data_IF_971495607195
#
_entry.id   IF_971495607195
#
_cell.length_a   1.000
_cell.length_b   1.000
_cell.length_c   1.000
_cell.angle_alpha   90.00
_cell.angle_beta   90.00
_cell.angle_gamma   90.00
#
_symmetry.space_group_name_H-M   'P 1'
#
loop_
_entity.id
_entity.type
_entity.pdbx_description
1 polymer ?
#
# COMPACT_ATOMS: atom_id res chain seq x y z
N UNK A 1 55.23 15.81 46.26
CA UNK A 1 54.13 15.71 44.86
C UNK A 1 54.10 14.69 44.52
N UNK A 2 54.65 13.54 44.65
CA UNK A 2 53.96 12.32 44.33
C UNK A 2 52.40 11.49 44.86
N UNK A 3 52.19 12.05 46.06
CA UNK A 3 51.02 11.71 46.42
C UNK A 3 49.72 12.75 45.63
N UNK A 4 50.48 13.34 45.45
CA UNK A 4 48.93 14.44 45.06
C UNK A 4 48.81 14.11 43.08
N UNK A 5 50.03 13.42 42.45
CA UNK A 5 49.85 12.89 41.68
C UNK A 5 48.79 11.70 41.47
N UNK A 6 49.41 10.61 42.45
CA UNK A 6 48.07 9.18 42.89
C UNK A 6 46.65 10.25 43.09
N UNK A 7 46.56 10.96 43.45
CA UNK A 7 44.95 11.43 43.98
C UNK A 7 44.59 11.99 42.78
N UNK A 8 45.01 12.53 41.93
CA UNK A 8 44.83 13.13 40.98
C UNK A 8 44.12 11.77 39.87
N UNK A 9 44.89 10.92 39.40
CA UNK A 9 45.21 10.03 38.78
C UNK A 9 43.78 9.20 39.17
N UNK A 10 43.28 8.59 40.39
CA UNK A 10 42.24 7.81 40.96
C UNK A 10 41.61 8.94 40.85
N UNK A 11 41.25 10.48 41.24
CA UNK A 11 40.07 11.11 40.47
C UNK A 11 39.73 10.98 38.88
N UNK A 12 41.58 11.14 37.96
CA UNK A 12 40.56 10.65 36.71
C UNK A 12 40.47 9.38 36.68
N UNK A 13 40.31 8.21 37.24
CA UNK A 13 39.93 6.80 37.32
C UNK A 13 38.22 6.62 37.48
N UNK A 14 38.20 7.17 38.69
CA UNK A 14 36.49 7.43 39.07
C UNK A 14 35.82 8.64 37.65
N UNK A 15 36.25 9.26 37.17
CA UNK A 15 35.37 10.04 35.90
C UNK A 15 35.44 8.94 35.33
N UNK A 16 35.68 8.03 34.44
CA UNK A 16 35.46 6.99 33.26
C UNK A 16 35.22 6.23 33.95
N UNK A 17 34.52 5.87 35.06
CA UNK A 17 33.05 5.06 35.49
C UNK A 17 31.82 5.69 34.92
N UNK A 18 31.98 5.53 33.46
CA UNK A 18 30.40 6.41 32.97
C UNK A 18 30.02 5.13 32.86
N UNK A 19 28.35 5.00 34.08
CA UNK A 19 27.24 4.24 33.67
C UNK A 19 26.88 4.07 32.47
N UNK A 20 26.99 3.41 31.37
CA UNK A 20 26.31 3.34 30.09
C UNK A 20 24.80 3.13 30.43
N UNK A 21 24.80 2.30 31.33
CA UNK A 21 23.06 1.70 31.85
C UNK A 21 22.48 2.87 32.62
N UNK A 22 22.75 4.25 32.73
CA UNK A 22 22.47 4.77 33.45
C UNK A 22 21.38 6.46 32.47
N UNK A 23 21.74 6.24 30.99
CA UNK A 23 21.25 6.91 30.26
C UNK A 23 20.53 5.99 29.39
N UNK A 24 19.95 4.75 29.12
CA UNK A 24 19.62 4.13 29.05
C UNK A 24 17.62 4.22 29.44
N UNK A 25 17.14 4.94 28.28
CA UNK A 25 15.31 5.16 28.60
C UNK A 25 15.18 4.19 28.13
N UNK A 26 14.59 3.24 29.47
CA UNK A 26 13.38 2.37 28.86
C UNK A 26 11.78 3.30 29.00
N UNK A 27 11.22 3.54 27.68
CA UNK A 27 10.21 4.24 27.78
C UNK A 27 8.82 3.29 28.19
N UNK A 28 8.47 3.84 29.58
CA UNK A 28 7.77 3.16 29.95
C UNK A 28 6.34 3.51 29.55
N UNK A 29 6.08 4.87 28.72
CA UNK A 29 4.80 5.28 28.24
C UNK A 29 4.71 5.14 26.67
N UNK A 30 5.69 4.48 26.05
CA UNK A 30 5.71 4.78 24.73
C UNK A 30 5.93 3.54 24.04
N UNK A 31 5.11 3.35 22.70
CA UNK A 31 5.50 2.03 22.26
C UNK A 31 6.71 2.47 21.77
N UNK A 32 7.33 1.37 21.67
CA UNK A 32 8.62 1.39 20.89
C UNK A 32 8.91 -0.22 20.41
N UNK A 33 9.98 -0.39 19.14
CA UNK A 33 10.34 -1.44 18.44
C UNK A 33 10.63 -2.57 20.00
N UNK A 34 11.10 -2.42 20.76
CA UNK A 34 11.89 -3.17 21.40
C UNK A 34 10.27 -3.50 22.54
N UNK A 35 9.59 -3.00 23.26
CA UNK A 35 8.37 -3.18 23.66
C UNK A 35 6.57 -3.48 23.16
N UNK A 36 6.92 -3.47 21.71
CA UNK A 36 5.61 -4.15 20.60
C UNK A 36 5.86 -5.31 20.25
N UNK A 37 5.03 -5.88 19.76
CA UNK A 37 5.26 -7.14 19.63
C UNK A 37 5.53 -8.30 20.37
N UNK A 38 5.34 -7.99 21.44
CA UNK A 38 5.08 -8.83 22.92
C UNK A 38 4.11 -10.06 22.64
N UNK A 39 3.02 -9.90 21.96
CA UNK A 39 1.96 -10.78 22.14
C UNK A 39 1.04 -10.95 20.47
N UNK A 40 0.22 -11.98 20.53
CA UNK A 40 -0.57 -11.95 19.34
C UNK A 40 -0.91 -11.28 18.69
N UNK A 41 -1.79 -10.85 20.12
CA UNK A 41 -2.73 -9.22 19.43
C UNK A 41 -1.59 -7.87 18.63
N UNK A 42 -0.86 -8.11 19.78
CA UNK A 42 0.23 -6.81 19.19
C UNK A 42 0.54 -7.38 17.80
N UNK A 43 1.15 -8.54 17.48
CA UNK A 43 1.38 -8.69 16.09
C UNK A 43 0.38 -8.59 15.26
N UNK A 44 -1.21 -8.99 15.49
CA UNK A 44 -2.08 -8.44 14.80
C UNK A 44 -2.08 -6.73 14.24
N UNK A 45 -1.85 -6.05 15.62
CA UNK A 45 -2.48 -4.92 15.34
C UNK A 45 -1.11 -4.51 14.86
N UNK A 46 -0.30 -4.68 14.69
CA UNK A 46 1.19 -4.46 13.44
C UNK A 46 0.76 -4.48 12.28
N UNK A 47 0.59 -5.58 12.00
CA UNK A 47 -0.26 -6.12 10.62
C UNK A 47 -1.54 -5.75 10.11
N UNK A 48 -2.24 -4.99 10.64
CA UNK A 48 -3.58 -4.42 10.70
C UNK A 48 -3.46 -2.71 10.15
N UNK A 49 -2.12 -2.43 11.02
CA UNK A 49 -1.29 -1.34 10.53
C UNK A 49 -0.61 -0.95 8.77
N UNK A 50 -0.43 -1.99 8.69
CA UNK A 50 -0.06 -2.29 7.17
C UNK A 50 -1.35 -2.15 5.96
N UNK A 51 -2.42 -2.93 6.51
CA UNK A 51 -3.66 -2.75 5.92
C UNK A 51 -3.95 -1.25 5.86
N UNK A 52 -4.08 -0.84 7.29
CA UNK A 52 -4.04 0.97 6.53
C UNK A 52 -3.79 1.98 5.74
N UNK A 53 -2.27 0.92 5.77
CA UNK A 53 -1.26 2.13 4.30
C UNK A 53 -2.29 1.52 3.01
N UNK A 54 -2.09 0.66 2.76
CA UNK A 54 -3.71 0.36 1.70
C UNK A 54 -4.71 1.61 1.23
N UNK A 55 -5.34 2.03 2.51
CA UNK A 55 -5.88 2.88 2.50
C UNK A 55 -5.15 4.65 1.91
N UNK A 56 -4.25 4.37 2.41
CA UNK A 56 -3.53 5.40 2.49
C UNK A 56 -2.98 5.69 0.72
N UNK A 57 -2.80 4.54 0.12
CA UNK A 57 -1.93 4.63 -1.43
C UNK A 57 -3.42 4.40 -2.17
N UNK A 58 -4.40 4.19 -2.07
CA UNK A 58 -5.76 3.85 -2.73
C UNK A 58 -7.38 4.95 -2.42
N UNK A 59 -7.04 5.87 -1.30
CA UNK A 59 -8.29 6.27 -0.63
C UNK A 59 -7.98 7.49 -1.01
N UNK A 60 -6.88 8.27 -1.60
CA UNK A 60 -6.37 9.55 -1.77
C UNK A 60 -5.57 9.70 -3.42
N UNK A 61 -5.89 10.75 -4.07
CA UNK A 61 -6.06 10.74 -5.43
C UNK A 61 -4.53 11.14 -6.21
N UNK A 62 -3.16 10.72 -5.02
CA UNK A 62 -2.07 10.50 -6.06
C UNK A 62 -1.97 9.69 -6.71
N UNK A 63 -2.32 8.03 -6.36
CA UNK A 63 -1.99 6.75 -7.68
C UNK A 63 -2.59 7.17 -8.46
N UNK A 64 -4.25 7.76 -8.48
CA UNK A 64 -4.69 8.03 -9.72
C UNK A 64 -4.69 8.79 -10.71
N UNK A 65 -3.51 10.09 -10.45
CA UNK A 65 -2.66 11.44 -10.88
C UNK A 65 -1.85 10.51 -11.16
N UNK A 66 -0.89 9.71 -10.91
CA UNK A 66 0.48 8.91 -11.61
C UNK A 66 0.33 7.98 -12.65
N UNK A 67 -1.65 6.94 -12.92
CA UNK A 67 -1.44 5.92 -13.51
C UNK A 67 -2.43 6.38 -14.18
N UNK A 68 -3.65 7.03 -14.31
CA UNK A 68 -5.01 7.19 -14.79
C UNK A 68 -4.14 8.92 -15.50
N UNK A 69 -4.48 9.80 -14.73
CA UNK A 69 -4.39 11.15 -15.76
C UNK A 69 -3.46 11.82 -16.86
N UNK A 70 -2.71 10.85 -16.73
CA UNK A 70 -1.39 11.06 -18.10
C UNK A 70 -1.95 9.64 -19.50
N UNK A 71 -3.19 9.69 -19.28
CA UNK A 71 -3.57 8.82 -20.34
C UNK A 71 -4.50 9.29 -21.20
N UNK A 72 -4.79 9.01 -22.45
CA UNK A 72 -5.82 9.60 -23.59
C UNK A 72 -7.21 9.69 -23.36
N UNK A 73 -7.82 8.33 -22.32
CA UNK A 73 -8.80 8.08 -21.54
C UNK A 73 -9.47 9.33 -20.73
N UNK A 74 -8.52 9.80 -19.74
CA UNK A 74 -8.97 10.83 -18.93
C UNK A 74 -8.10 12.74 -19.06
N UNK A 75 -8.66 13.45 -18.58
CA UNK A 75 -8.52 14.57 -18.96
C UNK A 75 -8.50 15.30 -17.01
N UNK A 76 -7.55 16.42 -17.21
CA UNK A 76 -7.40 17.17 -15.48
C UNK A 76 -8.42 18.22 -16.38
N UNK A 77 -9.38 18.43 -15.40
CA UNK A 77 -10.32 19.50 -15.46
C UNK A 77 -9.72 21.09 -14.48
N UNK A 78 -8.45 20.77 -13.74
CA UNK A 78 -8.62 22.05 -13.07
C UNK A 78 -6.82 22.03 -13.45
N UNK A 79 -6.13 23.43 -13.46
CA UNK A 79 -4.76 23.93 -13.86
C UNK A 79 -3.81 23.17 -13.35
N UNK A 80 -4.00 23.15 -11.92
CA UNK A 80 -2.99 22.53 -10.64
C UNK A 80 -2.92 20.62 -11.23
N UNK A 81 -3.51 20.13 -12.14
CA UNK A 81 -3.65 18.93 -12.24
C UNK A 81 -3.11 18.60 -13.79
N UNK A 82 -2.60 19.95 -14.15
CA UNK A 82 -2.68 19.57 -16.15
C UNK A 82 -0.87 19.41 -16.23
N UNK A 83 0.20 19.63 -15.45
CA UNK A 83 1.40 18.91 -15.44
C UNK A 83 1.14 17.49 -16.11
N UNK A 84 0.45 16.40 -15.77
CA UNK A 84 0.47 15.35 -16.31
C UNK A 84 -0.39 14.71 -17.31
N UNK A 85 -1.29 15.68 -17.85
CA UNK A 85 -1.77 15.68 -19.10
C UNK A 85 -0.84 16.39 -20.34
N UNK A 86 0.07 17.53 -19.95
CA UNK A 86 0.56 18.02 -20.49
C UNK A 86 2.42 17.11 -20.56
N UNK A 87 2.57 16.03 -19.54
CA UNK A 87 3.75 15.50 -19.30
C UNK A 87 5.16 16.52 -18.96
N UNK A 88 4.12 17.52 -18.26
CA UNK A 88 5.56 18.45 -17.51
C UNK A 88 5.79 18.59 -16.45
N UNK A 89 5.53 17.02 -16.09
CA UNK A 89 5.67 16.41 -14.67
C UNK A 89 7.35 16.38 -14.18
N UNK A 90 7.91 16.76 -13.03
CA UNK A 90 8.96 15.90 -12.64
C UNK A 90 8.97 15.55 -11.02
N UNK A 91 10.62 15.29 -10.85
CA UNK A 91 10.79 15.00 -9.18
C UNK A 91 10.33 15.80 -8.28
N UNK A 92 9.62 16.82 -8.77
CA UNK A 92 9.31 18.52 -7.48
C UNK A 92 7.62 18.19 -7.52
N UNK A 93 7.20 17.39 -8.28
CA UNK A 93 5.51 17.11 -8.38
C UNK A 93 5.12 16.46 -7.26
N UNK A 94 4.07 17.22 -7.02
CA UNK A 94 3.62 16.51 -5.38
C UNK A 94 2.72 15.57 -5.70
N UNK A 95 1.96 14.75 -6.67
CA UNK A 95 1.58 13.56 -6.41
C UNK A 95 2.83 12.16 -6.92
N UNK A 96 4.01 12.32 -7.54
CA UNK A 96 5.22 11.87 -7.65
C UNK A 96 6.07 11.89 -6.23
N UNK A 97 6.49 12.66 -5.49
CA UNK A 97 6.71 12.71 -4.13
C UNK A 97 5.63 11.76 -3.29
N UNK A 98 4.42 12.34 -3.26
CA UNK A 98 3.83 11.54 -2.45
C UNK A 98 3.76 10.23 -2.79
N UNK A 99 3.55 9.55 -3.93
CA UNK A 99 3.55 7.71 -4.58
C UNK A 99 4.82 7.29 -3.87
N UNK A 100 5.86 7.88 -3.99
CA UNK A 100 6.93 7.87 -3.17
C UNK A 100 7.30 7.66 -2.13
N UNK A 101 6.87 8.60 -1.18
CA UNK A 101 6.78 8.57 0.36
C UNK A 101 6.39 7.35 1.06
N UNK A 102 4.63 7.36 0.38
CA UNK A 102 3.90 6.42 1.32
C UNK A 102 4.31 4.98 0.64
N UNK A 103 4.76 5.00 -0.82
CA UNK A 103 5.32 3.68 -0.87
C UNK A 103 6.68 3.07 0.57
N UNK A 104 7.96 4.20 0.06
CA UNK A 104 9.00 3.73 1.04
C UNK A 104 8.71 3.68 2.80
N UNK A 105 7.72 4.73 3.04
CA UNK A 105 7.06 4.40 4.43
C UNK A 105 6.21 3.51 5.03
N UNK A 106 5.33 2.53 4.04
CA UNK A 106 5.23 1.41 4.26
C UNK A 106 5.87 0.41 4.03
N UNK A 107 6.98 0.04 2.99
CA UNK A 107 7.61 -0.78 3.14
C UNK A 107 8.66 -0.60 4.60
N UNK A 108 8.97 0.55 4.56
CA UNK A 108 9.70 0.60 6.42
C UNK A 108 8.94 -0.17 7.79
N UNK A 109 7.85 -0.01 7.33
CA UNK A 109 6.32 -0.19 8.19
C UNK A 109 6.19 -1.99 8.34
N UNK A 110 6.38 -2.81 7.06
CA UNK A 110 7.12 -4.03 6.55
C UNK A 110 7.92 -4.31 7.04
N UNK A 111 8.94 -4.09 6.53
CA UNK A 111 9.82 -4.80 7.39
C UNK A 111 10.32 -4.60 8.65
N UNK A 112 9.62 -3.80 9.59
CA UNK A 112 9.61 -3.32 11.16
C UNK A 112 8.64 -4.54 11.82
N UNK A 113 7.77 -5.20 10.74
CA UNK A 113 6.60 -5.71 10.81
C UNK A 113 7.09 -7.65 10.70
N UNK A 114 8.13 -7.43 10.08
CA UNK A 114 8.50 -8.71 9.47
C UNK A 114 9.88 -8.83 10.36
N UNK A 115 10.97 -7.78 10.89
CA UNK A 115 11.47 -8.60 11.77
C UNK A 115 11.05 -8.47 13.14
N UNK A 116 9.87 -8.09 13.26
CA UNK A 116 9.61 -8.44 14.75
C UNK A 116 8.93 -9.56 14.65
N UNK A 117 8.40 -10.45 13.85
CA UNK A 117 7.49 -11.58 13.74
C UNK A 117 8.89 -12.70 13.77
N UNK A 118 10.02 -12.04 13.14
CA UNK A 118 10.56 -13.45 12.60
C UNK A 118 11.58 -13.63 13.94
N UNK A 119 11.83 -12.59 14.86
CA UNK A 119 13.04 -12.13 15.70
C UNK A 119 12.86 -12.38 17.39
N UNK A 120 11.16 -12.20 17.57
CA UNK A 120 11.07 -12.24 18.85
C UNK A 120 9.95 -13.39 19.16
N UNK A 121 10.13 -14.02 20.41
CA UNK A 121 9.26 -14.82 20.52
C UNK A 121 8.24 -14.09 21.39
N UNK A 122 7.13 -14.84 20.61
CA UNK A 122 5.82 -14.59 20.95
C UNK A 122 5.15 -15.70 21.18
N UNK A 123 4.82 -15.83 22.62
CA UNK A 123 4.31 -17.45 23.15
C UNK A 123 3.00 -17.80 22.21
N UNK A 124 2.09 -16.50 22.70
CA UNK A 124 1.12 -16.64 22.40
C UNK A 124 0.39 -16.64 21.06
N UNK A 125 1.52 -16.57 20.26
CA UNK A 125 1.34 -16.88 18.38
C UNK A 125 1.37 -17.90 18.11
N UNK A 126 0.70 -18.70 17.81
CA UNK A 126 0.73 -19.42 16.84
C UNK A 126 1.71 -20.01 15.06
N UNK A 127 2.39 -20.71 15.26
CA UNK A 127 3.08 -20.92 13.79
C UNK A 127 2.44 -20.59 12.91
N UNK A 128 1.25 -20.78 13.01
CA UNK A 128 0.19 -20.76 11.44
C UNK A 128 -0.35 -19.71 11.47
N UNK A 129 -0.43 -18.70 12.31
CA UNK A 129 -0.76 -17.63 12.36
C UNK A 129 0.35 -16.66 12.19
N UNK A 130 1.96 -16.96 12.64
CA UNK A 130 2.85 -16.16 12.55
C UNK A 130 3.10 -16.17 10.59
N UNK A 131 2.84 -17.30 10.53
CA UNK A 131 3.32 -17.41 8.90
C UNK A 131 2.35 -16.60 7.81
N UNK A 132 1.09 -16.55 8.48
CA UNK A 132 0.24 -15.76 7.82
C UNK A 132 0.28 -14.41 8.02
N UNK A 133 0.36 -13.76 9.46
CA UNK A 133 0.71 -12.51 9.26
C UNK A 133 2.30 -11.89 8.48
N UNK A 134 3.68 -12.99 8.22
CA UNK A 134 4.43 -12.50 7.49
C UNK A 134 4.01 -12.40 6.15
N UNK A 135 3.46 -13.22 5.64
CA UNK A 135 2.98 -13.53 4.62
C UNK A 135 1.92 -12.27 4.10
N UNK A 136 0.99 -11.62 4.73
CA UNK A 136 0.47 -10.18 4.61
C UNK A 136 1.31 -9.42 4.96
N UNK A 137 2.25 -9.28 5.49
CA UNK A 137 3.49 -7.78 5.71
C UNK A 137 4.27 -8.40 4.19
N UNK A 138 4.76 -9.21 3.46
CA UNK A 138 5.03 -9.72 2.50
C UNK A 138 4.23 -9.18 1.14
N UNK A 139 3.35 -9.50 1.27
CA UNK A 139 2.61 -8.91 0.26
C UNK A 139 2.37 -7.86 0.36
N UNK A 140 2.01 -7.25 1.26
CA UNK A 140 1.88 -5.73 1.34
C UNK A 140 3.18 -4.72 1.24
N UNK A 141 4.67 -5.41 0.75
CA UNK A 141 6.01 -4.78 1.22
C UNK A 141 6.02 -4.82 -0.84
N UNK A 142 5.81 -6.20 -1.32
CA UNK A 142 5.48 -6.60 -2.07
C UNK A 142 4.79 -5.52 -3.39
N UNK A 143 3.42 -5.29 -2.83
CA UNK A 143 2.72 -4.38 -3.56
C UNK A 143 3.04 -3.03 -3.71
N UNK A 144 3.55 -2.63 -2.91
CA UNK A 144 4.33 -0.98 -2.87
C UNK A 144 5.70 -1.10 -3.56
N UNK A 145 6.50 -2.18 -3.77
CA UNK A 145 7.64 -1.91 -4.98
C UNK A 145 6.76 -2.17 -6.12
N UNK A 146 5.85 -3.30 -6.25
CA UNK A 146 5.23 -3.39 -7.32
C UNK A 146 5.04 -1.57 -7.72
N UNK A 147 4.61 -0.64 -7.33
CA UNK A 147 4.27 0.43 -7.67
C UNK A 147 5.83 1.51 -7.99
N UNK A 148 6.30 0.98 -7.40
CA UNK A 148 7.63 1.69 -7.09
C UNK A 148 8.51 1.75 -8.40
N UNK A 149 8.41 -0.02 -8.93
CA UNK A 149 9.23 -0.23 -10.04
C UNK A 149 8.42 0.05 -11.03
N UNK A 150 7.08 0.16 -11.03
CA UNK A 150 6.54 0.27 -12.46
C UNK A 150 6.25 1.93 -12.36
N UNK A 151 6.39 3.13 -11.44
CA UNK A 151 6.85 4.62 -11.76
C UNK A 151 8.06 5.09 -11.94
N UNK A 152 8.84 4.02 -11.28
CA UNK A 152 10.36 4.83 -10.92
C UNK A 152 11.46 4.18 -12.02
N UNK A 153 11.28 2.91 -12.16
CA UNK A 153 12.29 2.11 -12.91
C UNK A 153 13.22 1.51 -11.45
N UNK A 154 14.48 1.67 -11.67
CA UNK A 154 15.46 1.02 -10.29
C UNK A 154 15.29 2.25 -9.24
N UNK A 155 14.95 1.48 -8.57
CA UNK A 155 14.62 1.95 -7.45
C UNK A 155 15.70 1.33 -5.96
N UNK A 156 15.87 1.56 -4.78
CA UNK A 156 16.56 1.42 -3.69
C UNK A 156 15.70 0.04 -3.14
N UNK A 157 16.11 -0.96 -3.25
CA UNK A 157 15.61 -2.00 -2.02
C UNK A 157 16.05 -1.94 -0.97
N UNK A 158 14.96 -1.91 0.19
CA UNK A 158 15.46 -1.75 1.74
C UNK A 158 14.37 -3.73 1.67
N UNK A 159 15.38 -4.05 2.62
CA UNK A 159 14.98 -5.00 3.26
C UNK A 159 14.43 -5.27 4.60
N UNK A 160 15.02 -4.08 5.63
CA UNK A 160 15.55 -4.06 6.57
C UNK A 160 14.74 -2.86 6.85
N UNK A 161 14.38 -2.77 8.74
CA UNK A 161 13.66 -1.15 8.79
C UNK A 161 14.97 -0.43 9.44
N UNK A 162 14.68 1.06 8.61
CA UNK A 162 15.36 1.93 9.01
C UNK A 162 15.37 2.26 10.45
N UNK A 163 16.74 2.26 10.86
CA UNK A 163 16.83 2.18 12.30
C UNK A 163 17.75 3.26 12.68
N UNK A 164 18.60 3.80 11.76
CA UNK A 164 19.89 4.95 11.90
C UNK A 164 19.69 5.87 10.73
N UNK A 165 19.96 7.27 10.90
CA UNK A 165 20.28 7.80 9.67
C UNK A 165 21.08 7.48 8.59
N UNK A 166 20.19 6.84 7.53
CA UNK A 166 21.61 6.89 6.37
C UNK A 166 21.83 7.78 5.02
N UNK A 167 22.37 8.40 4.84
CA UNK A 167 23.51 9.65 4.14
C UNK A 167 23.02 9.04 2.55
N UNK A 168 22.73 7.60 2.19
CA UNK A 168 23.46 7.21 1.53
C UNK A 168 22.25 6.33 0.53
N UNK A 169 21.93 6.73 -0.93
CA UNK A 169 21.29 5.71 -1.02
C UNK A 169 21.73 5.04 -2.51
N UNK A 170 21.14 3.62 -3.02
CA UNK A 170 21.84 3.32 -4.16
C UNK A 170 20.66 2.70 -4.83
N UNK A 171 20.24 3.23 -5.98
CA UNK A 171 19.68 1.95 -6.73
C UNK A 171 19.64 0.84 -7.27
N UNK A 172 18.53 -0.04 -7.04
CA UNK A 172 19.19 -1.37 -7.21
C UNK A 172 18.27 -1.44 -8.27
N UNK A 173 18.98 -2.47 -9.69
CA UNK A 173 18.32 -2.69 -11.07
C UNK A 173 16.63 -3.09 -10.91
N UNK A 174 16.11 -2.69 -11.85
CA UNK A 174 14.51 -2.98 -11.73
C UNK A 174 14.43 -4.39 -11.78
N UNK A 175 15.42 -5.18 -12.57
CA UNK A 175 15.12 -6.64 -12.55
C UNK A 175 15.35 -7.35 -11.54
N UNK A 176 16.05 -6.92 -10.48
CA UNK A 176 16.23 -7.77 -9.20
C UNK A 176 14.80 -7.05 -8.27
N UNK A 177 14.12 -6.06 -7.99
CA UNK A 177 13.69 -5.18 -7.60
C UNK A 177 11.91 -6.65 -8.39
N UNK A 178 11.86 -6.83 -9.47
CA UNK A 178 11.19 -7.59 -10.19
C UNK A 178 10.95 -9.38 -9.32
N UNK A 179 12.51 -9.95 -9.19
CA UNK A 179 12.44 -11.19 -8.86
C UNK A 179 11.91 -10.84 -7.27
N UNK A 180 12.26 -10.21 -6.42
CA UNK A 180 12.07 -9.84 -5.10
C UNK A 180 10.71 -10.00 -5.00
N UNK A 181 9.77 -9.04 -5.91
CA UNK A 181 8.46 -8.54 -5.57
C UNK A 181 7.97 -10.59 -6.05
N UNK A 182 8.38 -11.12 -6.88
CA UNK A 182 8.01 -12.26 -7.34
C UNK A 182 8.00 -13.31 -6.36
N UNK A 183 9.38 -13.29 -5.77
CA UNK A 183 9.49 -14.60 -4.61
C UNK A 183 8.82 -14.19 -3.52
N UNK A 184 8.65 -12.98 -3.28
CA UNK A 184 7.61 -12.32 -1.58
C UNK A 184 6.11 -12.98 -2.31
N UNK A 185 5.61 -12.96 -2.93
CA UNK A 185 4.24 -13.58 -3.67
C UNK A 185 4.45 -14.98 -3.73
N UNK A 186 5.15 -14.94 -4.22
CA UNK A 186 5.60 -16.61 -4.50
C UNK A 186 5.30 -17.51 -2.72
N UNK A 187 5.81 -16.76 -1.61
CA UNK A 187 6.23 -17.27 -0.13
C UNK A 187 4.49 -16.91 0.53
N UNK A 188 4.03 -15.82 -0.25
CA UNK A 188 2.33 -16.08 0.07
C UNK A 188 1.58 -17.33 -0.23
N UNK A 189 2.02 -17.50 -1.16
CA UNK A 189 1.18 -18.68 -1.64
C UNK A 189 1.19 -19.95 -0.86
N UNK A 190 2.69 -20.06 -0.61
CA UNK A 190 3.02 -21.32 0.27
C UNK A 190 2.59 -21.13 1.30
N UNK A 191 2.75 -19.94 2.18
CA UNK A 191 2.16 -19.58 3.62
C UNK A 191 1.06 -19.33 4.22
N UNK A 192 0.07 -18.45 3.45
CA UNK A 192 -1.45 -17.92 3.75
C UNK A 192 -2.03 -19.42 3.96
N UNK A 193 -3.48 -18.95 4.44
CA UNK A 193 -4.27 -20.20 4.61
C UNK A 193 -4.79 -20.12 3.64
N UNK A 194 -5.92 -21.34 2.97
CA UNK A 194 -6.54 -21.89 2.41
C UNK A 194 -7.72 -21.00 2.07
N UNK A 195 -8.54 -20.53 3.90
CA UNK A 195 -9.20 -20.00 4.18
C UNK A 195 -9.24 -18.90 4.98
N UNK A 196 -9.82 -17.77 4.74
CA UNK A 196 -9.94 -16.39 5.39
C UNK A 196 -10.44 -15.92 5.65
N UNK A 197 -11.22 -16.07 7.17
CA UNK A 197 -12.35 -15.71 8.01
C UNK A 197 -12.33 -14.24 8.14
N UNK A 198 -11.66 -13.27 8.00
CA UNK A 198 -11.95 -12.47 8.20
C UNK A 198 -11.69 -11.55 6.64
N UNK A 199 -12.88 -10.91 6.39
CA UNK A 199 -12.93 -10.25 5.09
C UNK A 199 -12.08 -9.13 5.04
N UNK A 200 -11.48 -8.77 4.37
CA UNK A 200 -10.76 -7.77 3.70
C UNK A 200 -8.92 -8.10 3.99
N UNK A 201 -9.03 -9.61 4.50
CA UNK A 201 -7.67 -10.15 4.75
C UNK A 201 -6.92 -10.60 3.05
N UNK A 202 -5.93 -10.71 3.14
CA UNK A 202 -4.90 -11.31 1.95
C UNK A 202 -5.18 -12.43 1.70
N UNK A 203 -5.80 -13.02 0.67
CA UNK A 203 -6.37 -14.35 0.03
C UNK A 203 -5.24 -15.11 -0.94
N UNK A 204 -4.77 -16.75 -0.72
CA UNK A 204 -4.24 -16.95 -1.85
C UNK A 204 -5.12 -16.57 -3.29
N UNK A 205 -6.15 -15.99 -3.52
CA UNK A 205 -6.76 -15.43 -4.75
C UNK A 205 -6.36 -14.43 -5.02
N UNK A 206 -5.89 -13.44 -4.08
CA UNK A 206 -5.97 -11.95 -4.26
C UNK A 206 -3.82 -12.27 -4.54
N UNK A 207 -3.09 -13.18 -4.20
CA UNK A 207 -1.99 -13.31 -4.52
C UNK A 207 -1.59 -14.02 -5.98
N UNK A 208 -2.45 -14.74 -6.40
CA UNK A 208 -2.50 -15.30 -7.56
C UNK A 208 -2.87 -14.25 -8.91
N UNK A 209 -4.08 -13.82 -8.38
CA UNK A 209 -4.20 -12.31 -9.44
C UNK A 209 -3.13 -11.55 -9.37
N UNK A 210 -2.67 -10.81 -8.30
CA UNK A 210 -1.58 -9.85 -8.73
C UNK A 210 -0.56 -11.19 -8.93
N UNK A 211 0.17 -11.57 -8.67
CA UNK A 211 1.38 -12.35 -9.05
C UNK A 211 0.99 -12.68 -10.99
N UNK A 212 0.17 -12.61 -11.34
CA UNK A 212 -0.29 -12.95 -12.10
C UNK A 212 -0.50 -11.28 -13.42
N UNK A 213 -0.87 -10.82 -12.90
CA UNK A 213 -0.27 -8.89 -13.43
C UNK A 213 1.02 -8.93 -13.17
N UNK A 214 2.14 -9.29 -12.16
CA UNK A 214 3.35 -8.88 -12.31
C UNK A 214 4.23 -10.27 -13.37
N UNK A 215 3.71 -11.09 -13.83
CA UNK A 215 4.30 -11.71 -14.66
C UNK A 215 4.16 -11.48 -16.01
N UNK A 216 2.48 -10.59 -16.35
CA UNK A 216 2.62 -10.17 -17.31
C UNK A 216 3.08 -8.91 -17.96
N UNK A 217 3.34 -8.05 -16.61
CA UNK A 217 3.87 -6.35 -16.69
C UNK A 217 5.40 -7.14 -17.34
N UNK A 218 6.25 -7.95 -16.59
CA UNK A 218 7.35 -8.05 -16.72
C UNK A 218 7.94 -8.68 -17.77
N UNK A 219 7.67 -9.96 -18.23
CA UNK A 219 7.14 -10.51 -19.32
C UNK A 219 8.54 -10.91 -20.08
N UNK A 220 9.41 -11.41 -19.34
CA UNK A 220 11.21 -11.92 -19.72
C UNK A 220 10.65 -13.15 -20.77
N UNK A 221 10.63 -13.76 -20.71
CA UNK A 221 10.16 -15.22 -21.28
C UNK A 221 8.49 -15.80 -21.54
N UNK A 222 8.62 -16.16 -22.18
CA UNK A 222 7.20 -17.07 -22.57
C UNK A 222 7.23 -18.00 -21.14
N UNK A 223 8.01 -18.66 -20.40
CA UNK A 223 7.33 -18.91 -18.90
C UNK A 223 6.57 -17.96 -18.15
N UNK A 224 6.72 -16.71 -18.31
CA UNK A 224 6.26 -15.78 -17.64
C UNK A 224 4.89 -15.42 -17.87
N UNK A 225 4.35 -15.65 -19.21
CA UNK A 225 3.77 -15.65 -19.84
C UNK A 225 2.19 -16.47 -19.39
N UNK A 226 3.01 -18.24 -19.53
CA UNK A 226 2.45 -19.43 -19.49
C UNK A 226 1.89 -19.52 -18.26
N UNK A 227 2.24 -18.90 -16.80
CA UNK A 227 2.65 -18.76 -15.21
C UNK A 227 1.53 -17.97 -15.20
N UNK A 228 1.21 -16.43 -15.81
CA UNK A 228 0.34 -15.76 -15.62
C UNK A 228 -0.94 -16.15 -15.96
N UNK A 229 -1.59 -17.59 -16.95
CA UNK A 229 -2.24 -17.92 -17.52
C UNK A 229 -2.63 -18.80 -16.60
N UNK A 230 -2.05 -19.60 -15.76
CA UNK A 230 -2.28 -20.41 -14.62
C UNK A 230 -2.53 -20.10 -13.74
N UNK A 231 -2.13 -19.13 -13.18
CA UNK A 231 -2.65 -18.50 -11.96
C UNK A 231 -3.87 -17.32 -12.20
N UNK A 232 -4.09 -16.96 -13.40
CA UNK A 232 -5.73 -16.45 -13.50
C UNK A 232 -6.41 -18.05 -13.96
N UNK A 233 -6.22 -18.81 -14.30
CA UNK A 233 -7.04 -20.11 -14.62
C UNK A 233 -7.72 -20.75 -13.31
N UNK A 234 -6.66 -20.54 -12.46
CA UNK A 234 -7.08 -21.15 -10.61
C UNK A 234 -7.67 -20.30 -10.19
N UNK A 235 -7.74 -19.06 -10.13
CA UNK A 235 -8.95 -17.87 -9.76
C UNK A 235 -9.96 -17.64 -10.17
N UNK A 236 -10.03 -18.45 -11.81
CA UNK A 236 -11.18 -18.40 -12.37
C UNK A 236 -11.76 -19.65 -11.64
N UNK A 237 -11.24 -20.55 -11.48
CA UNK A 237 -11.48 -22.17 -11.16
C UNK A 237 -12.32 -21.78 -9.67
N UNK A 238 -11.80 -20.77 -9.15
CA UNK A 238 -12.41 -21.06 -7.72
C UNK A 238 -13.63 -20.46 -6.93
N UNK A 239 -13.96 -20.16 -6.04
CA UNK A 239 -15.42 -19.72 -5.65
C UNK A 239 -15.55 -18.63 -5.81
N UNK A 240 -14.91 -17.28 -6.34
CA UNK A 240 -15.32 -16.43 -7.27
C UNK A 240 -15.57 -16.27 -8.18
N UNK A 241 -16.80 -15.24 -8.59
CA UNK A 241 -17.29 -15.12 -9.86
C UNK A 241 -18.13 -13.69 -10.22
N UNK A 242 -18.00 -13.50 -11.41
CA UNK A 242 -18.62 -12.34 -11.87
C UNK A 242 -20.39 -11.96 -11.45
N UNK A 243 -20.52 -10.45 -11.17
CA UNK A 243 -21.66 -10.34 -10.63
C UNK A 243 -22.47 -10.51 -12.19
N UNK A 244 -24.08 -10.41 -12.15
CA UNK A 244 -24.75 -10.69 -13.08
C UNK A 244 -25.26 -9.53 -13.62
N UNK A 245 -24.50 -8.05 -12.90
CA UNK A 245 -24.70 -7.00 -13.77
C UNK A 245 -23.90 -5.63 -12.62
N UNK A 246 -23.33 -4.70 -13.58
CA UNK A 246 -22.61 -3.96 -13.38
C UNK A 246 -23.43 -3.11 -11.88
N UNK A 247 -24.02 -2.83 -12.24
CA UNK A 247 -25.29 -2.33 -10.96
C UNK A 247 -25.00 -2.96 -9.44
N UNK A 248 -24.89 -4.51 -9.45
CA UNK A 248 -25.03 -5.07 -8.41
C UNK A 248 -23.51 -5.52 -7.72
N UNK A 249 -22.29 -5.27 -9.05
CA UNK A 249 -21.12 -5.19 -8.72
C UNK A 249 -20.81 -3.94 -7.78
N UNK A 250 -21.19 -2.83 -7.85
CA UNK A 250 -20.98 -1.45 -7.03
C UNK A 250 -22.26 -0.87 -6.20
N UNK A 251 -23.16 -1.78 -5.83
CA UNK A 251 -24.00 -1.64 -4.81
C UNK A 251 -23.61 -1.71 -3.30
N UNK A 252 -23.19 -0.72 -2.97
CA UNK A 252 -23.51 -0.23 -1.38
C UNK A 252 -24.05 -1.86 -0.38
N UNK A 253 -24.69 -2.04 -0.65
CA UNK A 253 -25.53 -3.19 0.06
C UNK A 253 -24.81 -4.33 -0.27
N UNK A 254 -24.41 -4.17 -1.28
CA UNK A 254 -23.26 -5.63 -1.37
C UNK A 254 -21.87 -5.94 -1.78
N UNK A 255 -20.97 -5.08 -0.71
CA UNK A 255 -19.94 -4.87 -0.66
C UNK A 255 -19.23 -6.30 -0.55
N UNK A 256 -19.78 -7.20 -0.29
CA UNK A 256 -18.88 -8.42 -0.07
C UNK A 256 -19.20 -9.28 -0.99
N UNK A 257 -19.15 -9.06 -2.31
CA UNK A 257 -19.48 -9.90 -3.71
C UNK A 257 -18.32 -10.67 -3.97
N UNK A 258 -18.83 -12.02 -4.58
CA UNK A 258 -18.50 -13.01 -5.19
C UNK A 258 -16.72 -12.18 -6.27
N UNK A 259 -17.26 -11.71 -6.91
CA UNK A 259 -16.08 -10.89 -7.79
C UNK A 259 -15.03 -10.41 -6.91
N UNK A 260 -15.47 -9.65 -5.88
CA UNK A 260 -14.09 -9.15 -5.20
C UNK A 260 -12.97 -9.95 -4.47
N UNK A 261 -12.01 -9.82 -5.21
CA UNK A 261 -10.74 -10.73 -4.58
C UNK A 261 -9.88 -10.07 -3.41
N UNK A 262 -9.86 -9.14 -3.79
CA UNK A 262 -8.72 -8.17 -2.35
C UNK A 262 -9.51 -6.81 -2.00
N UNK A 263 -10.25 -6.61 -0.84
CA UNK A 263 -11.08 -5.07 -0.96
C UNK A 263 -10.15 -3.90 -0.37
N UNK A 264 -10.13 -3.00 -0.44
CA UNK A 264 -9.33 -1.95 0.41
C UNK A 264 -10.44 -1.13 1.08
N UNK A 265 -11.01 -1.66 2.90
CA UNK A 265 -11.57 -1.15 3.16
C UNK A 265 -11.62 0.15 3.76
N UNK A 266 -13.22 1.13 4.12
CA UNK A 266 -12.86 2.50 4.23
C UNK A 266 -14.15 2.09 5.49
N UNK A 267 -14.40 3.11 6.31
CA UNK A 267 -15.20 2.83 7.46
C UNK A 267 -15.58 4.17 7.66
N UNK A 268 -16.88 4.86 8.36
CA UNK A 268 -17.96 5.89 7.98
C UNK A 268 -16.78 6.65 9.66
N UNK A 269 -16.15 6.05 10.23
CA UNK A 269 -15.63 6.09 11.88
C UNK A 269 -14.00 7.08 11.31
N UNK A 270 -13.99 8.44 10.90
CA UNK A 270 -13.21 9.04 10.83
C UNK A 270 -11.86 9.16 11.75
N UNK A 271 -11.60 8.78 12.86
CA UNK A 271 -10.58 8.98 13.61
C UNK A 271 -10.04 7.68 13.00
N UNK A 272 -10.42 6.56 12.14
CA UNK A 272 -10.05 5.38 11.97
C UNK A 272 -9.34 5.50 10.13
N UNK A 273 -10.22 6.50 9.95
CA UNK A 273 -10.16 6.23 8.07
C UNK A 273 -9.33 7.22 7.83
N UNK A 274 -8.27 7.55 8.53
CA UNK A 274 -7.20 9.02 7.54
C UNK A 274 -7.86 10.01 7.33
N UNK A 275 -7.56 10.23 6.24
CA UNK A 275 -8.09 11.26 4.96
C UNK A 275 -9.35 10.78 3.88
N UNK A 276 -9.55 9.41 4.73
CA UNK A 276 -10.92 9.20 3.92
C UNK A 276 -10.26 8.40 2.59
N UNK A 277 -11.61 8.06 2.00
CA UNK A 277 -11.41 7.63 0.14
C UNK A 277 -12.06 8.94 -0.41
N UNK A 278 -11.51 9.70 -1.30
CA UNK A 278 -11.48 10.87 -1.67
C UNK A 278 -11.89 10.61 -3.73
N UNK A 279 -11.39 9.78 -3.73
CA UNK A 279 -11.73 9.22 -5.16
C UNK A 279 -13.51 9.75 -5.38
N UNK A 280 -14.24 9.92 -4.85
CA UNK A 280 -16.01 9.81 -5.71
C UNK A 280 -15.76 11.35 -5.90
N UNK A 281 -15.38 12.40 -4.47
CA UNK A 281 -15.37 13.49 -4.64
C UNK A 281 -14.56 13.99 -5.76
N UNK A 282 -13.37 13.70 -6.43
CA UNK A 282 -12.51 13.91 -7.34
C UNK A 282 -13.44 13.61 -8.75
N UNK A 283 -14.24 13.17 -9.21
CA UNK A 283 -14.41 12.23 -10.14
C UNK A 283 -16.14 13.14 -10.48
N UNK A 284 -16.68 13.60 -9.54
CA UNK A 284 -18.35 14.16 -9.15
C UNK A 284 -18.11 15.42 -9.90
N UNK A 285 -19.07 15.20 -10.93
CA UNK A 285 -19.21 16.72 -11.76
C UNK A 285 -19.72 18.01 -10.73
N UNK A 286 -19.33 19.33 -10.95
CA UNK A 286 -19.53 20.64 -10.54
C UNK A 286 -20.97 20.79 -10.30
N UNK A 287 -21.95 19.77 -9.89
CA UNK A 287 -23.41 19.77 -10.05
C UNK A 287 -24.15 21.23 -9.45
N UNK A 288 -23.12 21.55 -7.92
CA UNK A 288 -23.45 22.82 -7.52
C UNK A 288 -23.41 23.97 -8.06
N UNK A 289 -22.70 23.96 -9.00
CA UNK A 289 -21.91 25.42 -9.90
C UNK A 289 -22.17 25.69 -10.81
N UNK A 290 -22.75 24.94 -11.54
CA UNK A 290 -24.05 25.13 -12.80
C UNK A 290 -24.82 25.55 -12.79
N UNK A 291 -25.48 26.35 -13.90
CA UNK A 291 -26.36 26.88 -14.22
C UNK A 291 -27.30 26.22 -15.04
N UNK A 292 -28.71 26.23 -15.13
CA UNK A 292 -29.59 26.03 -13.46
C UNK A 292 -28.59 25.19 -12.76
N UNK A 293 -28.92 25.47 -11.03
CA UNK A 293 -28.56 24.58 -10.47
C UNK A 293 -29.25 23.03 -10.28
N UNK A 294 -28.76 22.14 -10.73
CA UNK A 294 -29.27 21.06 -10.71
C UNK A 294 -29.39 20.33 -9.20
N UNK A 295 -28.36 20.26 -8.64
CA UNK A 295 -28.61 19.89 -7.11
C UNK A 295 -27.91 20.29 -6.19
N UNK A 296 -28.62 20.83 -4.96
CA UNK A 296 -27.91 21.23 -3.63
C UNK A 296 -26.79 20.65 -3.39
N UNK A 297 -26.04 20.95 -2.78
CA UNK A 297 -24.10 20.78 -2.20
C UNK A 297 -25.30 20.46 -0.40
N UNK A 298 -25.26 18.79 -0.07
CA UNK A 298 -25.37 18.27 1.08
C UNK A 298 -24.28 17.57 1.51
N UNK A 299 -24.30 17.40 2.90
CA UNK A 299 -23.25 16.00 3.67
C UNK A 299 -23.03 14.75 2.83
N UNK A 300 -24.23 14.13 1.82
CA UNK A 300 -24.52 12.93 1.78
C UNK A 300 -22.99 12.81 0.44
N UNK A 301 -23.47 13.95 -0.42
CA UNK A 301 -22.63 13.92 -1.67
C UNK A 301 -21.24 14.68 -1.31
N UNK A 302 -21.11 15.48 -0.26
CA UNK A 302 -19.83 16.20 0.00
C UNK A 302 -19.43 16.85 -0.79
N UNK A 303 -18.52 17.56 -1.26
CA UNK A 303 -17.99 18.91 -1.50
C UNK A 303 -17.29 18.67 -3.20
N UNK A 304 -18.29 18.74 -4.50
CA UNK A 304 -17.80 18.22 -5.66
C UNK A 304 -16.22 18.83 -6.41
N UNK A 305 -15.48 18.02 -6.53
CA UNK A 305 -14.09 18.60 -6.74
C UNK A 305 -14.28 18.62 -8.15
N UNK A 306 -14.25 17.87 -8.75
CA UNK A 306 -14.24 17.41 -10.36
C UNK A 306 -13.06 17.94 -11.14
N UNK A 307 -11.92 17.15 -10.49
CA UNK A 307 -10.67 17.37 -10.77
C UNK A 307 -10.35 16.33 -12.27
N UNK A 308 -10.98 15.37 -12.24
CA UNK A 308 -10.52 14.21 -13.44
C UNK A 308 -12.13 13.93 -14.16
N UNK A 309 -11.79 13.99 -15.50
CA UNK A 309 -12.98 13.93 -16.13
C UNK A 309 -12.69 13.11 -17.61
N UNK A 310 -13.56 12.06 -18.07
CA UNK A 310 -13.64 11.52 -19.37
C UNK A 310 -13.27 12.26 -20.18
N UNK A 311 -11.91 11.90 -21.44
CA UNK A 311 -12.51 12.19 -22.88
C UNK A 311 -13.25 12.23 -23.77
N UNK A 312 -13.80 13.18 -24.86
CA UNK A 312 -14.43 12.18 -25.93
C UNK A 312 -14.20 11.03 -26.48
N UNK A 313 -12.68 10.73 -26.59
CA UNK A 313 -11.85 9.26 -26.99
C UNK A 313 -13.12 8.13 -26.47
N UNK A 314 -12.60 8.75 -24.97
CA UNK A 314 -13.27 7.47 -23.70
C UNK A 314 -14.90 6.94 -24.52
N UNK A 315 -15.51 8.47 -24.22
CA UNK A 315 -17.10 8.13 -24.53
C UNK A 315 -17.66 7.57 -26.12
N UNK A 316 -16.44 7.97 -26.97
CA UNK A 316 -16.67 6.98 -28.28
C UNK A 316 -15.91 5.59 -28.22
N UNK A 317 -15.17 5.31 -27.29
CA UNK A 317 -15.00 3.98 -26.68
C UNK A 317 -16.56 2.79 -26.70
N UNK A 318 -17.47 3.19 -26.29
CA UNK A 318 -18.53 2.87 -25.80
C UNK A 318 -19.59 2.19 -26.63
N UNK A 319 -19.83 1.26 -27.26
CA UNK A 319 -20.99 1.14 -27.59
C UNK A 319 -22.29 1.47 -27.38
N UNK A 320 -22.96 2.24 -27.45
CA UNK A 320 -24.91 2.45 -26.96
C UNK A 320 -25.76 1.60 -26.85
N UNK A 321 -25.23 0.75 -28.11
CA UNK A 321 -25.95 -0.64 -28.72
C UNK A 321 -25.67 -1.93 -27.20
N UNK A 322 -24.36 -1.83 -27.01
CA UNK A 322 -24.14 -3.13 -26.24
C UNK A 322 -23.47 -3.10 -25.06
N UNK A 323 -23.26 -2.03 -24.59
CA UNK A 323 -22.43 -1.83 -23.05
C UNK A 323 -23.38 -1.15 -22.51
N UNK A 324 -24.28 -2.02 -21.82
CA UNK A 324 -25.30 -1.54 -20.60
C UNK A 324 -24.58 -0.54 -19.39
N UNK A 325 -23.56 -0.56 -19.54
CA UNK A 325 -22.87 0.44 -18.31
C UNK A 325 -22.72 2.29 -19.26
N UNK A 326 -23.41 2.30 -20.22
CA UNK A 326 -23.75 3.35 -21.02
C UNK A 326 -24.98 4.25 -20.31
N UNK A 327 -26.13 3.47 -19.63
CA UNK A 327 -27.33 3.41 -18.94
C UNK A 327 -27.02 3.79 -18.01
N UNK A 328 -25.93 3.47 -17.49
CA UNK A 328 -25.80 3.49 -15.58
C UNK A 328 -25.02 5.05 -15.43
#
# INVERSE_FOLDING_TARGET
MKTLYIYSLLFVACLLQSCSSFLDETPYNKITAGNFYTTAKEAEQGVNGLYSRMRDLYGSGYILYMCEAPTDIWKSAKSMDIEFQNWTIDATSSNVTKLWTNCYVTINQANAVLKALTNNDIPDLSEEKKLQYISEAKFIRAHHYYHLVQQYGDVELKTEPTETLVTEAYKTPEAEIWNFIIDEMKYCLENLPDDQNVYGRITKEAVKHNLARVYLTVKRNDEDIKEAKRLAEEVIASSHSLMSSHEELWNTDNMRNPEVLLPVLFTTNTELNGEGQQLHVMFTASYSDHYPKVLERDLTYGRPWSRIRPTYYLQELYDETKDARWED
#
